data_IF_865908862753
#
_entry.id   IF_865908862753
#
_cell.length_a   1.000
_cell.length_b   1.000
_cell.length_c   1.000
_cell.angle_alpha   90.00
_cell.angle_beta   90.00
_cell.angle_gamma   90.00
#
_symmetry.space_group_name_H-M   'P 1'
#
loop_
_entity.id
_entity.type
_entity.pdbx_description
1 polymer ?
#
# COMPACT_ATOMS: atom_id res chain seq x y z
N UNK A 1 -23.39 -18.17 19.23
CA UNK A 1 -22.71 -16.75 18.56
C UNK A 1 -21.28 -17.03 18.32
N UNK A 2 -20.92 -16.81 16.84
CA UNK A 2 -18.88 -17.64 16.79
C UNK A 2 -18.25 -16.34 17.03
N UNK A 3 -17.11 -16.80 17.53
CA UNK A 3 -16.10 -16.31 17.96
C UNK A 3 -15.54 -16.29 16.17
N UNK A 4 -15.16 -14.66 15.99
CA UNK A 4 -14.08 -14.37 14.48
C UNK A 4 -13.44 -13.01 14.65
N UNK A 5 -12.74 -12.79 13.57
CA UNK A 5 -12.01 -11.61 13.70
C UNK A 5 -12.26 -11.49 11.94
N UNK A 6 -12.61 -10.20 11.74
CA UNK A 6 -12.80 -9.34 10.71
C UNK A 6 -12.14 -8.32 10.56
N UNK A 7 -12.11 -7.48 9.34
CA UNK A 7 -11.72 -6.17 8.90
C UNK A 7 -13.09 -5.77 9.13
N UNK A 8 -12.70 -4.16 9.86
CA UNK A 8 -13.63 -3.38 9.64
C UNK A 8 -13.95 -2.30 8.35
N UNK A 9 -14.79 -1.56 8.24
CA UNK A 9 -14.69 -0.45 7.28
C UNK A 9 -14.11 0.71 7.22
N UNK A 10 -12.83 0.59 8.55
CA UNK A 10 -12.41 1.82 9.11
C UNK A 10 -10.75 0.93 8.73
N UNK A 11 -11.03 0.01 8.58
CA UNK A 11 -9.57 -0.78 8.35
C UNK A 11 -9.01 -1.46 9.95
N UNK A 12 -10.09 -1.67 10.79
CA UNK A 12 -10.05 -1.54 11.99
C UNK A 12 -9.91 -2.91 12.35
N UNK A 13 -9.12 -4.14 12.94
CA UNK A 13 -9.67 -5.91 13.07
C UNK A 13 -11.14 -5.63 14.26
N UNK A 14 -11.89 -6.02 13.83
CA UNK A 14 -13.47 -6.19 14.75
C UNK A 14 -12.99 -7.89 15.60
N UNK A 15 -13.06 -7.92 16.38
CA UNK A 15 -13.26 -9.25 17.24
C UNK A 15 -14.72 -9.16 17.69
N UNK A 16 -15.41 -10.11 17.50
CA UNK A 16 -16.80 -10.28 17.58
C UNK A 16 -17.03 -11.97 18.52
N UNK A 17 -17.27 -11.66 19.76
CA UNK A 17 -17.61 -12.88 20.58
C UNK A 17 -18.52 -12.95 21.48
N UNK A 18 -19.10 -14.41 21.96
CA UNK A 18 -20.28 -14.17 23.19
C UNK A 18 -19.50 -13.56 24.08
N UNK A 19 -20.40 -13.01 25.22
CA UNK A 19 -19.11 -13.06 26.58
C UNK A 19 -18.41 -13.83 27.58
N UNK A 20 -17.01 -13.85 27.52
CA UNK A 20 -16.63 -14.90 28.24
C UNK A 20 -15.33 -13.83 29.05
N UNK A 21 -15.19 -14.19 30.38
CA UNK A 21 -14.37 -13.39 31.42
C UNK A 21 -13.25 -12.97 31.27
N UNK A 22 -12.77 -14.55 30.29
CA UNK A 22 -11.20 -14.83 30.04
C UNK A 22 -10.94 -14.28 29.05
N UNK A 23 -12.06 -14.45 27.95
CA UNK A 23 -11.61 -13.56 26.30
C UNK A 23 -11.77 -11.89 26.59
N UNK A 24 -12.60 -11.39 27.53
CA UNK A 24 -12.29 -10.17 27.68
C UNK A 24 -11.05 -9.65 28.36
N UNK A 25 -10.79 -10.40 29.33
CA UNK A 25 -9.40 -10.02 30.04
C UNK A 25 -8.14 -9.82 28.95
N UNK A 26 -8.31 -10.99 28.10
CA UNK A 26 -7.24 -11.61 27.16
C UNK A 26 -7.54 -10.24 26.01
N UNK A 27 -8.22 -9.79 25.29
CA UNK A 27 -8.49 -8.51 24.58
C UNK A 27 -7.84 -7.72 25.36
N UNK A 28 -8.39 -6.86 26.79
CA UNK A 28 -7.89 -5.81 27.44
C UNK A 28 -6.56 -5.80 27.69
N UNK A 29 -6.15 -6.64 27.65
CA UNK A 29 -4.42 -6.91 27.75
C UNK A 29 -3.82 -6.73 26.63
N UNK A 30 -4.36 -7.04 25.31
CA UNK A 30 -3.85 -6.48 23.96
C UNK A 30 -3.41 -5.51 23.50
N UNK A 31 -1.71 -4.87 23.10
CA UNK A 31 -1.56 -3.88 22.60
C UNK A 31 -0.92 -4.00 20.93
N UNK A 32 -1.22 -2.98 20.39
CA UNK A 32 -1.88 -1.50 20.92
C UNK A 32 -3.32 -1.56 21.26
N UNK A 33 -3.81 -1.07 22.52
CA UNK A 33 -5.10 -1.02 23.30
C UNK A 33 -6.39 -0.57 22.29
N UNK A 34 -7.38 -1.97 22.06
CA UNK A 34 -8.64 -1.81 21.19
C UNK A 34 -9.22 -1.22 22.20
N UNK A 35 -10.60 -0.94 21.64
CA UNK A 35 -11.98 -0.04 22.08
C UNK A 35 -12.68 -0.55 21.82
N UNK A 36 -13.94 -0.76 23.12
CA UNK A 36 -15.36 -1.35 22.60
C UNK A 36 -16.25 -0.73 21.99
N UNK A 37 -16.50 -1.23 20.70
CA UNK A 37 -17.65 -0.69 19.48
C UNK A 37 -19.18 -1.29 20.09
N UNK A 38 -19.78 -0.57 21.04
CA UNK A 38 -21.38 -0.85 21.50
C UNK A 38 -22.31 -1.05 20.47
N UNK A 39 -22.22 -0.18 19.24
CA UNK A 39 -23.39 -0.71 18.16
C UNK A 39 -23.41 -2.04 17.54
N UNK A 40 -21.52 -2.16 17.79
CA UNK A 40 -21.66 -3.56 16.62
C UNK A 40 -21.19 -4.52 17.59
N UNK A 41 -21.62 -4.35 18.98
CA UNK A 41 -20.93 -5.16 19.83
C UNK A 41 -20.27 -6.00 19.83
N UNK A 42 -18.20 -5.51 19.83
CA UNK A 42 -17.44 -5.88 19.11
C UNK A 42 -16.43 -5.22 19.63
N UNK A 43 -15.41 -5.81 20.16
CA UNK A 43 -13.67 -5.19 19.84
C UNK A 43 -13.79 -4.55 19.11
N UNK A 44 -12.34 -3.09 19.04
CA UNK A 44 -11.86 -2.56 17.62
C UNK A 44 -10.36 -2.26 17.54
N UNK A 45 -9.74 -2.95 17.06
CA UNK A 45 -8.02 -2.89 17.22
C UNK A 45 -7.66 -2.60 16.33
N UNK A 46 -6.69 -1.55 16.23
CA UNK A 46 -5.87 -0.80 15.24
C UNK A 46 -4.91 -2.21 14.52
N UNK A 47 -4.81 -2.39 13.14
CA UNK A 47 -4.34 -3.21 12.16
C UNK A 47 -2.77 -3.54 12.61
N UNK A 48 -2.22 -2.76 13.67
CA UNK A 48 -1.29 -3.19 14.03
C UNK A 48 -1.09 -3.97 15.15
N UNK A 49 -2.23 -4.11 16.08
CA UNK A 49 -2.30 -5.30 16.76
C UNK A 49 -2.60 -6.43 16.32
N UNK A 50 -2.62 -6.64 14.73
CA UNK A 50 -2.96 -8.06 14.89
C UNK A 50 -1.85 -8.83 15.06
N UNK A 51 -0.59 -9.13 15.12
CA UNK A 51 0.35 -10.23 16.04
C UNK A 51 -0.62 -10.51 17.26
N UNK A 52 -0.37 -9.58 17.63
CA UNK A 52 -0.67 -9.94 19.14
C UNK A 52 -1.99 -10.24 19.59
N UNK A 53 -3.21 -9.87 18.85
CA UNK A 53 -4.35 -10.31 18.36
C UNK A 53 -4.21 -12.00 18.24
N UNK A 54 -3.68 -12.56 17.20
CA UNK A 54 -3.87 -13.62 16.98
C UNK A 54 -2.77 -14.58 18.16
N UNK A 55 -1.79 -14.10 18.74
CA UNK A 55 -1.20 -14.31 19.53
C UNK A 55 -2.07 -14.69 21.37
N UNK A 56 -3.31 -14.25 20.86
CA UNK A 56 -4.28 -14.01 22.07
C UNK A 56 -4.79 -15.01 22.28
N UNK A 57 -6.01 -14.84 21.12
CA UNK A 57 -6.86 -15.70 20.36
C UNK A 57 -7.27 -16.25 19.63
N UNK A 58 -6.15 -16.01 18.50
CA UNK A 58 -6.34 -16.40 17.15
C UNK A 58 -6.35 -18.15 17.21
N UNK A 59 -6.19 -18.89 17.83
CA UNK A 59 -6.19 -20.61 18.06
C UNK A 59 -7.93 -20.93 18.25
N UNK A 60 -9.10 -19.62 18.53
CA UNK A 60 -9.95 -19.94 19.09
C UNK A 60 -11.09 -19.59 18.37
N UNK A 61 -10.83 -18.24 17.73
CA UNK A 61 -11.26 -17.36 16.81
C UNK A 61 -10.99 -18.11 15.04
N UNK A 62 -12.40 -17.81 14.25
CA UNK A 62 -12.22 -17.84 12.75
C UNK A 62 -11.57 -16.90 12.21
N UNK A 63 -10.95 -16.69 11.49
CA UNK A 63 -10.83 -15.56 10.41
C UNK A 63 -11.35 -15.43 9.55
N UNK A 64 -11.92 -14.32 9.02
CA UNK A 64 -12.71 -13.92 7.98
C UNK A 64 -11.80 -13.42 6.09
N UNK A 65 -11.81 -14.32 5.39
CA UNK A 65 -10.88 -14.14 4.40
C UNK A 65 -10.62 -12.93 3.92
N UNK A 66 -11.28 -11.97 3.84
CA UNK A 66 -10.60 -10.20 3.76
C UNK A 66 -9.36 -10.49 4.95
N UNK A 67 -9.65 -10.36 5.70
CA UNK A 67 -8.35 -10.44 7.09
C UNK A 67 -7.45 -10.82 6.90
N UNK A 68 -7.52 -12.27 6.27
CA UNK A 68 -6.64 -13.33 6.33
C UNK A 68 -5.87 -13.31 4.96
N UNK A 69 -6.26 -12.59 3.98
CA UNK A 69 -5.32 -12.23 3.14
C UNK A 69 -4.57 -10.79 3.50
N UNK A 70 -4.92 -9.80 4.19
CA UNK A 70 -3.92 -8.73 4.98
C UNK A 70 -3.36 -9.09 5.88
N UNK A 71 -3.61 -10.21 6.34
CA UNK A 71 -2.46 -10.83 7.60
C UNK A 71 -0.79 -11.41 6.94
N UNK A 72 -1.81 -12.19 5.69
CA UNK A 72 -0.84 -12.69 5.01
C UNK A 72 0.05 -11.98 3.79
N UNK A 73 -0.44 -11.16 3.19
CA UNK A 73 0.48 -9.87 2.99
C UNK A 73 1.30 -9.15 3.73
N UNK A 74 0.95 -9.07 5.22
CA UNK A 74 1.84 -8.76 6.19
C UNK A 74 2.78 -9.41 6.51
N UNK A 75 2.85 -10.80 6.36
CA UNK A 75 3.82 -11.45 6.32
C UNK A 75 4.48 -12.31 5.43
N UNK A 76 4.19 -12.00 4.22
CA UNK A 76 4.90 -11.92 2.89
C UNK A 76 6.01 -10.95 2.53
N UNK A 77 7.07 -10.89 2.27
CA UNK A 77 7.94 -10.05 2.42
C UNK A 77 7.97 -9.41 1.12
N UNK A 78 7.90 -8.21 0.45
CA UNK A 78 7.85 -7.85 -1.14
C UNK A 78 9.24 -8.22 -1.58
N UNK A 79 9.20 -8.67 -2.65
CA UNK A 79 9.91 -9.41 -3.58
C UNK A 79 11.73 -8.56 -3.29
N UNK A 80 12.63 -8.84 -3.05
CA UNK A 80 13.90 -8.53 -3.06
C UNK A 80 13.91 -7.44 -4.41
N UNK A 81 13.87 -6.24 -4.31
CA UNK A 81 14.42 -5.27 -4.86
C UNK A 81 15.17 -5.63 -5.89
N UNK A 82 15.47 -4.98 -7.12
CA UNK A 82 16.73 -5.04 -8.34
C UNK A 82 17.86 -4.23 -7.41
N UNK A 83 18.79 -4.47 -7.56
CA UNK A 83 20.06 -3.33 -7.20
C UNK A 83 19.99 -2.07 -7.54
N UNK A 84 19.79 -1.34 -6.57
CA UNK A 84 19.60 0.23 -6.82
C UNK A 84 20.50 0.70 -7.80
N UNK A 85 21.88 0.37 -8.49
CA UNK A 85 22.12 0.72 -9.47
C UNK A 85 22.04 0.30 -10.85
N UNK A 86 20.90 -0.95 -11.36
CA UNK A 86 20.61 -1.76 -12.28
C UNK A 86 19.41 -0.72 -12.19
N UNK A 87 18.82 -0.34 -10.74
CA UNK A 87 17.17 0.27 -10.96
C UNK A 87 17.76 1.94 -12.02
N UNK A 88 18.67 2.22 -11.56
CA UNK A 88 19.16 3.58 -11.78
C UNK A 88 19.50 3.90 -13.18
N UNK A 89 20.07 2.81 -13.63
CA UNK A 89 20.54 2.46 -14.93
C UNK A 89 19.53 1.99 -16.07
N UNK A 90 18.62 1.05 -15.69
CA UNK A 90 17.15 1.23 -16.31
C UNK A 90 15.89 2.23 -16.20
N UNK A 91 16.35 3.19 -15.38
CA UNK A 91 15.45 4.13 -15.44
C UNK A 91 15.71 5.16 -16.30
N UNK A 92 17.16 5.07 -16.99
CA UNK A 92 17.76 5.78 -18.13
C UNK A 92 17.65 7.39 -18.00
N UNK A 93 17.41 8.05 -16.96
CA UNK A 93 17.06 9.54 -16.85
C UNK A 93 17.97 10.93 -17.50
N UNK A 94 18.89 9.89 -18.32
CA UNK A 94 19.47 11.09 -19.03
C UNK A 94 18.89 11.17 -20.38
N UNK A 95 18.41 9.95 -21.02
CA UNK A 95 17.41 10.08 -22.36
C UNK A 95 16.51 10.64 -22.54
N UNK A 96 16.66 11.43 -23.99
CA UNK A 96 15.84 12.02 -24.18
C UNK A 96 14.59 11.22 -24.79
N UNK A 97 12.92 11.58 -23.77
CA UNK A 97 12.13 11.17 -23.73
C UNK A 97 11.20 10.54 -25.25
N UNK A 98 9.98 9.62 -25.61
CA UNK A 98 9.69 9.87 -27.28
C UNK A 98 9.10 10.78 -27.27
N UNK A 99 8.27 11.40 -26.53
CA UNK A 99 8.04 12.89 -26.90
C UNK A 99 8.76 13.79 -27.04
N UNK A 100 10.26 13.52 -26.65
CA UNK A 100 11.04 15.16 -26.91
C UNK A 100 11.37 15.47 -25.99
N UNK A 101 10.73 15.04 -24.52
CA UNK A 101 10.92 16.16 -23.19
C UNK A 101 12.30 15.37 -22.62
N UNK A 102 13.12 15.94 -21.93
CA UNK A 102 14.40 15.49 -20.68
C UNK A 102 13.75 15.88 -19.44
N UNK A 103 14.21 15.31 -18.54
CA UNK A 103 14.11 15.46 -17.26
C UNK A 103 14.50 16.28 -17.05
N UNK A 104 14.23 17.63 -15.99
CA UNK A 104 14.77 18.50 -14.99
C UNK A 104 15.60 17.76 -13.88
N UNK A 105 16.91 18.18 -13.72
CA UNK A 105 17.58 18.06 -12.60
C UNK A 105 16.65 17.61 -11.57
N UNK A 106 16.41 18.57 -10.69
CA UNK A 106 15.50 17.89 -9.93
C UNK A 106 14.87 16.49 -9.76
N UNK A 107 13.95 16.35 -10.94
CA UNK A 107 13.07 15.05 -11.78
C UNK A 107 14.49 14.04 -11.45
N UNK A 108 15.37 14.08 -12.07
CA UNK A 108 16.54 13.03 -12.14
C UNK A 108 16.90 12.23 -10.87
N UNK A 109 17.03 13.54 -9.90
CA UNK A 109 17.48 13.27 -8.66
C UNK A 109 16.25 12.70 -7.52
N UNK A 110 14.91 13.17 -8.04
CA UNK A 110 13.96 12.08 -7.30
C UNK A 110 13.60 10.78 -7.89
N UNK A 111 14.07 10.77 -9.14
CA UNK A 111 14.07 8.99 -9.47
C UNK A 111 14.52 8.41 -9.22
N UNK A 112 15.57 8.65 -8.87
CA UNK A 112 17.13 8.23 -8.24
C UNK A 112 17.00 8.14 -6.49
N UNK A 113 16.27 8.67 -5.39
CA UNK A 113 15.60 8.99 -4.22
C UNK A 113 14.30 7.91 -4.27
N UNK A 114 13.78 7.90 -5.39
CA UNK A 114 12.91 7.06 -5.19
C UNK A 114 12.93 5.56 -5.26
N UNK A 115 14.01 5.39 -6.32
CA UNK A 115 14.53 3.72 -6.46
C UNK A 115 15.63 3.48 -5.63
N UNK A 116 15.82 4.14 -4.42
CA UNK A 116 16.59 4.01 -3.19
C UNK A 116 15.78 3.39 -1.75
N UNK A 117 14.50 2.90 -2.30
CA UNK A 117 13.88 3.08 -1.18
C UNK A 117 12.59 2.09 -1.81
N UNK A 118 11.71 1.38 -0.43
CA UNK A 118 10.45 0.39 -0.64
C UNK A 118 9.43 1.05 -0.85
N UNK A 119 9.12 2.49 0.07
CA UNK A 119 8.15 3.45 0.04
C UNK A 119 8.71 4.60 0.36
N UNK A 120 8.10 5.89 -0.50
CA UNK A 120 8.44 6.41 -0.53
C UNK A 120 6.99 7.96 -0.55
N UNK A 121 7.62 9.26 -0.02
CA UNK A 121 6.70 10.40 0.20
C UNK A 121 7.08 11.55 -1.27
N UNK A 122 6.95 11.50 -1.90
CA UNK A 122 7.32 12.59 -2.91
C UNK A 122 6.31 14.02 -2.86
N UNK A 123 7.13 14.87 -2.08
CA UNK A 123 6.54 15.86 -1.16
C UNK A 123 6.83 17.25 -2.05
N UNK A 124 7.21 17.41 -3.66
CA UNK A 124 7.85 18.54 -4.01
C UNK A 124 6.70 18.82 -4.27
N UNK A 125 6.88 20.62 -4.40
CA UNK A 125 6.32 21.74 -4.74
C UNK A 125 5.65 21.24 -6.01
N UNK A 126 3.86 22.04 -6.09
CA UNK A 126 2.61 22.14 -7.74
C UNK A 126 3.53 22.01 -8.69
N UNK A 127 3.71 22.15 -9.91
CA UNK A 127 3.96 22.13 -11.13
C UNK A 127 5.80 21.43 -11.29
N UNK A 128 6.58 20.75 -10.15
CA UNK A 128 7.54 20.30 -10.27
C UNK A 128 7.67 19.23 -10.98
N UNK A 129 6.36 18.17 -11.58
CA UNK A 129 6.07 17.22 -12.71
C UNK A 129 6.31 16.07 -11.43
N UNK A 130 5.80 15.83 -10.66
CA UNK A 130 5.76 14.37 -9.54
C UNK A 130 4.75 13.46 -10.49
N UNK A 131 4.52 13.72 -11.29
CA UNK A 131 3.37 12.48 -12.11
C UNK A 131 4.68 12.05 -12.85
N UNK A 132 5.38 12.82 -13.58
CA UNK A 132 6.58 12.47 -14.42
C UNK A 132 7.62 11.46 -13.66
N UNK A 133 8.03 11.98 -12.16
CA UNK A 133 8.91 11.56 -11.62
C UNK A 133 9.30 10.04 -11.05
N UNK A 134 7.66 9.88 -10.50
CA UNK A 134 6.93 8.77 -9.95
C UNK A 134 7.33 7.68 -11.35
N UNK A 135 6.50 8.21 -12.29
CA UNK A 135 6.38 7.40 -13.61
C UNK A 135 7.60 6.72 -14.01
N UNK A 136 8.72 7.65 -14.12
CA UNK A 136 10.16 7.25 -14.04
C UNK A 136 10.87 6.15 -13.62
N UNK A 137 10.35 6.42 -12.01
CA UNK A 137 10.97 5.09 -11.20
C UNK A 137 9.92 4.37 -11.28
N UNK A 138 8.98 4.46 -11.77
CA UNK A 138 8.16 3.06 -12.15
C UNK A 138 8.40 2.44 -13.43
N UNK A 139 8.99 2.80 -14.28
CA UNK A 139 9.46 1.98 -15.46
C UNK A 139 10.67 1.10 -15.18
N UNK A 140 11.93 2.18 -14.44
CA UNK A 140 12.60 1.07 -14.20
C UNK A 140 12.17 -0.46 -13.30
N UNK A 141 11.05 -0.39 -12.15
CA UNK A 141 10.67 -1.57 -11.68
C UNK A 141 10.07 -1.97 -12.77
N UNK A 142 8.95 -1.76 -13.30
CA UNK A 142 8.70 -2.74 -14.97
C UNK A 142 9.64 -3.44 -15.52
N UNK A 143 10.36 -2.52 -15.93
CA UNK A 143 11.42 -3.20 -16.96
C UNK A 143 12.53 -4.29 -15.92
N UNK A 144 12.73 -4.22 -14.89
CA UNK A 144 13.23 -5.29 -13.96
C UNK A 144 12.67 -5.94 -12.90
N UNK A 145 11.24 -5.67 -12.62
CA UNK A 145 11.21 -6.83 -11.26
C UNK A 145 9.55 -7.26 -11.94
N UNK A 146 9.24 -7.32 -13.08
CA UNK A 146 8.11 -7.46 -13.95
C UNK A 146 6.51 -7.08 -12.85
N UNK A 147 6.86 -6.40 -12.67
CA UNK A 147 5.65 -5.40 -11.84
C UNK A 147 4.32 -4.65 -12.49
N UNK A 148 3.15 -4.73 -12.40
CA UNK A 148 2.42 -4.01 -12.38
C UNK A 148 2.42 -2.51 -12.30
N UNK A 149 1.66 -1.49 -12.62
CA UNK A 149 1.71 -0.03 -12.02
C UNK A 149 0.14 -0.24 -11.68
N UNK A 150 0.33 0.27 -10.45
CA UNK A 150 -1.30 0.78 -10.33
C UNK A 150 -1.58 2.08 -9.65
N UNK A 151 -2.30 2.95 -9.99
CA UNK A 151 -2.48 4.54 -9.75
C UNK A 151 -3.85 4.85 -9.06
N UNK A 152 -3.75 4.88 -7.92
CA UNK A 152 -5.20 5.60 -7.08
C UNK A 152 -5.13 7.45 -7.12
N UNK A 153 -5.67 7.86 -7.91
CA UNK A 153 -6.05 9.16 -8.15
C UNK A 153 -7.66 9.65 -8.10
N UNK A 154 -7.61 10.79 -8.21
CA UNK A 154 -8.81 11.45 -8.20
C UNK A 154 -9.12 11.41 -9.90
N UNK A 155 -10.38 10.81 -10.36
CA UNK A 155 -10.99 11.07 -11.66
C UNK A 155 -9.80 11.67 -12.34
N UNK A 156 -10.43 12.93 -12.16
CA UNK A 156 -9.90 14.00 -13.34
C UNK A 156 -8.42 14.40 -13.38
N UNK A 157 -7.74 13.21 -12.88
CA UNK A 157 -5.87 13.17 -13.18
C UNK A 157 -5.85 11.63 -14.11
N UNK A 158 -6.75 10.89 -14.24
CA UNK A 158 -6.66 10.10 -14.57
C UNK A 158 -6.24 10.08 -16.16
N UNK A 159 -7.03 11.10 -17.16
CA UNK A 159 -6.46 11.49 -18.32
C UNK A 159 -5.19 12.20 -18.28
N UNK A 160 -4.47 12.69 -17.07
CA UNK A 160 -3.13 13.12 -17.02
C UNK A 160 -2.02 11.94 -16.75
N UNK A 161 -2.40 11.37 -16.12
CA UNK A 161 -1.91 10.02 -15.68
C UNK A 161 -1.34 8.83 -16.99
N UNK A 162 -2.62 9.07 -17.72
CA UNK A 162 -2.46 7.98 -18.61
C UNK A 162 -1.64 9.00 -20.08
N UNK A 163 -1.64 10.20 -20.20
CA UNK A 163 -0.92 11.01 -20.92
C UNK A 163 0.90 10.61 -20.51
N UNK A 164 0.97 10.95 -19.58
CA UNK A 164 2.47 10.75 -18.98
C UNK A 164 2.77 9.27 -19.28
N UNK A 165 2.02 8.30 -18.63
CA UNK A 165 2.60 6.45 -19.34
C UNK A 165 2.58 6.42 -20.32
N UNK A 166 1.53 6.96 -21.62
CA UNK A 166 1.59 6.53 -22.80
C UNK A 166 2.84 7.13 -23.37
N UNK A 167 3.62 8.44 -23.08
CA UNK A 167 4.91 9.08 -23.32
C UNK A 167 5.74 8.03 -23.02
N UNK A 168 5.72 7.50 -21.67
CA UNK A 168 7.28 6.36 -21.15
C UNK A 168 6.61 4.50 -21.48
N UNK A 169 5.44 4.72 -22.50
CA UNK A 169 5.31 3.63 -22.78
C UNK A 169 4.79 2.38 -22.02
N UNK A 170 4.08 3.03 -21.18
CA UNK A 170 3.80 2.15 -19.73
C UNK A 170 2.57 2.01 -19.71
N UNK A 171 2.14 0.69 -18.92
CA UNK A 171 0.29 0.94 -18.89
C UNK A 171 -0.05 0.69 -17.50
N UNK A 172 -0.86 1.54 -17.14
CA UNK A 172 -1.61 1.61 -15.95
C UNK A 172 -2.73 1.26 -15.61
N UNK A 173 -3.11 0.69 -14.28
CA UNK A 173 -4.17 0.47 -13.75
C UNK A 173 -4.68 1.27 -12.99
N UNK A 174 -5.53 2.04 -13.43
CA UNK A 174 -6.44 3.52 -12.96
C UNK A 174 -7.93 2.96 -11.99
N UNK A 175 -7.25 3.55 -10.53
CA UNK A 175 -8.68 3.44 -9.61
C UNK A 175 -8.93 4.76 -9.13
N UNK A 176 -10.13 5.47 -8.72
CA UNK A 176 -10.43 6.45 -8.12
C UNK A 176 -10.54 5.83 -6.53
N UNK A 177 -9.97 7.03 -5.97
CA UNK A 177 -9.86 7.02 -4.33
C UNK A 177 -11.48 6.85 -3.64
N UNK A 178 -12.12 7.14 -4.44
CA UNK A 178 -13.74 7.21 -4.23
C UNK A 178 -14.34 5.76 -4.76
N UNK A 179 -13.93 5.00 -5.03
CA UNK A 179 -13.83 3.36 -5.61
C UNK A 179 -12.64 2.38 -5.98
N UNK A 180 -12.12 2.45 -4.81
CA UNK A 180 -10.97 1.33 -4.30
C UNK A 180 -11.65 0.11 -4.79
N UNK A 181 -10.09 -0.91 -5.69
CA UNK A 181 -10.39 -2.22 -6.48
C UNK A 181 -11.11 -2.96 -5.29
#
# INVERSE_FOLDING_TARGET
MRCLLRLGATGQIEVVSPFDAVTQAQLRAVRPRGQWFTRRRCWQFPFEAAPALLAAVGARFSLEPDLAEWLAWLEQPLPPLPPHRDLVAAAEVHQVLPDGRSLLAHQRVGVRWLLARRGAVLADAMGLGKTLTALMAARAMVRLADCRIVVIAPVGLHAHWQREAAALGLSLELHSWAKLP
#
